data_IF_934993242292
#
_entry.id   IF_934993242292
#
_cell.length_a   1.000
_cell.length_b   1.000
_cell.length_c   1.000
_cell.angle_alpha   90.00
_cell.angle_beta   90.00
_cell.angle_gamma   90.00
#
_symmetry.space_group_name_H-M   'P 1'
#
loop_
_entity.id
_entity.type
_entity.pdbx_description
1 polymer ?
#
# COMPACT_ATOMS: atom_id res chain seq x y z
N UNK A 1 6.51 1.01 -28.02
CA UNK A 1 5.29 0.08 -28.70
C UNK A 1 4.14 0.87 -28.42
N UNK A 2 3.55 0.66 -26.61
CA UNK A 2 2.27 0.91 -26.70
C UNK A 2 1.76 2.59 -27.37
N UNK A 3 2.88 3.83 -27.15
CA UNK A 3 2.83 4.98 -28.02
C UNK A 3 1.99 4.46 -29.59
N UNK A 4 2.60 3.90 -30.20
CA UNK A 4 2.53 3.12 -31.81
C UNK A 4 0.78 2.63 -31.95
N UNK A 5 -0.06 1.90 -31.28
CA UNK A 5 -0.94 1.74 -30.75
C UNK A 5 -1.73 2.25 -29.98
N UNK A 6 -1.55 3.89 -29.81
CA UNK A 6 -2.67 4.81 -29.49
C UNK A 6 -3.70 5.69 -30.42
N UNK A 7 -4.65 5.40 -30.33
CA UNK A 7 -5.97 5.52 -30.31
C UNK A 7 -6.51 6.51 -29.93
N UNK A 8 -6.61 7.54 -30.48
CA UNK A 8 -7.32 9.53 -30.20
C UNK A 8 -8.61 9.45 -29.55
N UNK A 9 -9.12 8.74 -30.55
CA UNK A 9 -10.55 8.61 -30.58
C UNK A 9 -10.99 7.96 -28.93
N UNK A 10 -10.52 6.48 -29.20
CA UNK A 10 -10.65 5.75 -27.99
C UNK A 10 -10.41 6.27 -26.38
N UNK A 11 -9.32 6.70 -26.58
CA UNK A 11 -8.62 7.86 -25.69
C UNK A 11 -9.94 8.79 -25.60
N UNK A 12 -10.35 9.63 -26.13
CA UNK A 12 -11.36 10.73 -25.82
C UNK A 12 -12.70 9.96 -25.76
N UNK A 13 -13.24 8.97 -25.71
CA UNK A 13 -14.31 8.19 -25.22
C UNK A 13 -14.18 7.93 -24.19
N UNK A 14 -12.77 6.99 -23.61
CA UNK A 14 -12.71 6.46 -22.33
C UNK A 14 -12.65 8.16 -21.28
N UNK A 15 -12.02 8.85 -21.69
CA UNK A 15 -11.72 10.50 -20.96
C UNK A 15 -13.04 11.41 -21.06
N UNK A 16 -13.92 11.55 -21.62
CA UNK A 16 -15.06 13.18 -21.98
C UNK A 16 -16.20 12.15 -21.78
N UNK A 17 -15.88 11.00 -22.11
CA UNK A 17 -17.55 10.00 -22.65
C UNK A 17 -17.75 10.86 -24.35
N UNK A 18 -18.58 10.03 -24.90
CA UNK A 18 -19.20 10.72 -26.20
C UNK A 18 -20.11 12.46 -26.12
N UNK A 19 -19.89 13.11 -26.64
CA UNK A 19 -20.64 14.31 -26.57
C UNK A 19 -22.11 14.34 -26.93
N UNK A 20 -22.81 12.77 -27.33
CA UNK A 20 -24.01 12.73 -27.40
C UNK A 20 -24.53 11.68 -25.97
N UNK A 21 -23.71 11.17 -25.26
CA UNK A 21 -23.83 10.89 -23.78
C UNK A 21 -24.85 11.90 -22.84
N UNK A 22 -24.01 13.11 -22.82
CA UNK A 22 -24.28 13.95 -22.05
C UNK A 22 -26.06 14.35 -22.94
N UNK A 23 -26.16 15.12 -23.79
CA UNK A 23 -27.26 15.19 -24.39
C UNK A 23 -28.73 14.07 -24.51
N UNK A 24 -28.03 13.04 -24.60
CA UNK A 24 -28.94 11.47 -25.09
C UNK A 24 -29.59 11.14 -23.60
N UNK A 25 -28.58 11.54 -22.42
CA UNK A 25 -29.27 10.89 -21.01
C UNK A 25 -30.24 11.98 -20.74
N UNK A 26 -31.14 13.17 -20.68
CA UNK A 26 -32.10 13.68 -20.87
C UNK A 26 -32.63 14.17 -21.78
N UNK A 27 -32.66 12.41 -22.87
CA UNK A 27 -33.23 12.29 -23.86
C UNK A 27 -33.88 10.87 -24.13
N UNK A 28 -33.68 10.37 -23.59
CA UNK A 28 -33.62 8.43 -23.96
C UNK A 28 -34.61 8.28 -23.09
N UNK A 29 -35.97 7.93 -23.58
CA UNK A 29 -37.02 7.35 -23.19
C UNK A 29 -36.98 5.79 -22.77
N UNK A 30 -37.79 5.00 -22.15
CA UNK A 30 -37.61 3.66 -21.76
C UNK A 30 -36.96 2.81 -22.56
N UNK A 31 -36.00 2.28 -22.14
CA UNK A 31 -35.04 1.48 -23.43
C UNK A 31 -35.03 -0.22 -22.89
N UNK A 32 -36.50 -0.77 -21.96
CA UNK A 32 -36.81 -1.82 -22.08
C UNK A 32 -36.51 -3.07 -22.87
N UNK A 33 -37.09 -2.07 -24.13
CA UNK A 33 -37.21 -2.60 -25.62
C UNK A 33 -36.02 -3.68 -26.32
N UNK A 34 -34.81 -2.68 -25.97
CA UNK A 34 -33.34 -3.28 -26.52
C UNK A 34 -32.96 -4.61 -25.96
N UNK A 35 -33.88 -5.70 -25.32
CA UNK A 35 -33.67 -7.36 -24.71
C UNK A 35 -34.30 -7.60 -25.43
N UNK A 36 -34.96 -7.84 -26.66
CA UNK A 36 -35.02 -8.20 -27.71
C UNK A 36 -34.60 -9.28 -28.79
N UNK A 37 -33.30 -8.84 -28.56
CA UNK A 37 -32.37 -8.81 -29.69
C UNK A 37 -31.38 -10.00 -29.85
N UNK A 38 -30.74 -10.08 -28.22
CA UNK A 38 -30.02 -11.14 -27.70
C UNK A 38 -28.63 -11.06 -27.81
N UNK A 39 -28.17 -9.60 -28.09
CA UNK A 39 -26.75 -9.10 -28.28
C UNK A 39 -26.25 -8.53 -27.07
N UNK A 40 -26.39 -9.13 -26.09
CA UNK A 40 -25.80 -8.16 -24.91
C UNK A 40 -25.53 -9.59 -24.00
N UNK A 41 -24.25 -9.74 -24.40
CA UNK A 41 -23.23 -10.55 -23.66
C UNK A 41 -24.02 -10.32 -22.04
N UNK A 42 -23.52 -11.51 -20.80
CA UNK A 42 -24.03 -11.28 -20.09
C UNK A 42 -23.10 -10.36 -18.70
N UNK A 43 -22.83 -10.04 -19.27
CA UNK A 43 -21.86 -8.38 -18.59
C UNK A 43 -22.90 -7.49 -18.62
N UNK A 44 -23.93 -6.99 -19.68
CA UNK A 44 -24.99 -6.58 -19.24
C UNK A 44 -26.03 -6.64 -18.12
N UNK A 45 -26.59 -7.50 -17.51
CA UNK A 45 -27.18 -8.58 -16.64
C UNK A 45 -26.42 -7.99 -15.07
N UNK A 46 -25.22 -8.03 -15.22
CA UNK A 46 -24.04 -7.86 -14.03
C UNK A 46 -24.25 -6.25 -14.00
N UNK A 47 -24.74 -5.36 -14.64
CA UNK A 47 -24.75 -3.83 -14.11
C UNK A 47 -26.24 -3.41 -13.67
N UNK A 48 -26.33 -4.55 -12.01
CA UNK A 48 -27.01 -3.90 -11.76
C UNK A 48 -26.66 -2.51 -10.95
N UNK A 49 -27.88 -1.48 -12.02
CA UNK A 49 -28.04 -0.16 -10.96
C UNK A 49 -27.83 -0.14 -9.35
N UNK A 50 -27.10 0.24 -8.99
CA UNK A 50 -26.62 0.41 -7.53
C UNK A 50 -27.06 1.98 -8.16
N UNK A 51 -28.05 2.00 -7.93
CA UNK A 51 -29.19 3.31 -7.49
C UNK A 51 -28.18 4.18 -6.74
N UNK A 52 -27.19 5.28 -7.19
CA UNK A 52 -26.55 6.50 -6.66
C UNK A 52 -25.00 6.40 -7.64
N UNK A 53 -24.87 7.68 -8.09
CA UNK A 53 -23.54 7.74 -9.12
C UNK A 53 -22.69 7.64 -7.84
N UNK A 54 -21.34 6.68 -7.92
CA UNK A 54 -20.70 7.11 -6.77
C UNK A 54 -20.38 8.47 -6.51
N UNK A 55 -20.26 9.58 -5.50
CA UNK A 55 -19.46 10.49 -5.27
C UNK A 55 -18.28 10.73 -6.02
N UNK A 56 -18.05 11.57 -6.40
CA UNK A 56 -16.52 12.12 -6.95
C UNK A 56 -15.70 12.05 -5.67
N UNK A 57 -16.24 12.43 -4.09
CA UNK A 57 -15.19 11.93 -3.28
C UNK A 57 -14.71 10.85 -3.10
N UNK A 58 -16.00 9.68 -3.80
CA UNK A 58 -15.82 8.16 -3.32
C UNK A 58 -14.90 7.41 -4.27
N UNK A 59 -14.57 7.80 -5.49
CA UNK A 59 -13.98 7.73 -6.45
C UNK A 59 -12.46 8.40 -6.01
N UNK A 60 -12.34 9.73 -5.72
CA UNK A 60 -11.29 10.30 -4.87
C UNK A 60 -10.64 9.04 -4.17
N UNK A 61 -11.49 9.11 -2.99
CA UNK A 61 -10.88 8.14 -1.67
C UNK A 61 -10.53 6.92 -2.56
N UNK A 62 -11.47 5.90 -3.52
CA UNK A 62 -10.94 4.46 -3.71
C UNK A 62 -9.53 4.91 -4.87
N UNK A 63 -9.49 5.85 -5.61
CA UNK A 63 -8.24 5.74 -6.36
C UNK A 63 -6.75 5.71 -5.45
N UNK A 64 -6.79 6.97 -4.60
CA UNK A 64 -6.19 7.58 -3.59
C UNK A 64 -5.49 6.19 -2.90
N UNK A 65 -6.45 5.74 -1.91
CA UNK A 65 -6.46 3.82 -0.92
C UNK A 65 -5.11 3.16 -2.24
N UNK A 66 -5.43 3.27 -3.54
CA UNK A 66 -4.71 1.87 -4.22
C UNK A 66 -3.21 2.49 -4.79
N UNK A 67 -3.27 3.99 -5.10
CA UNK A 67 -1.67 4.56 -5.17
C UNK A 67 -1.42 4.84 -3.81
N UNK A 68 -1.68 5.13 -2.83
CA UNK A 68 -0.27 4.91 -1.65
C UNK A 68 0.06 3.40 -1.69
N UNK A 69 -0.70 2.86 -1.88
CA UNK A 69 -1.01 1.37 -1.48
C UNK A 69 0.92 0.74 -2.86
N UNK A 70 0.71 1.18 -3.91
CA UNK A 70 1.49 1.15 -5.24
C UNK A 70 2.76 2.04 -4.63
N UNK A 71 2.85 3.36 -4.13
CA UNK A 71 4.17 3.83 -3.35
C UNK A 71 4.46 3.29 -2.30
N UNK A 72 3.86 2.62 -1.10
CA UNK A 72 4.49 1.80 -0.04
C UNK A 72 5.87 1.10 -0.33
N UNK A 73 6.67 1.57 0.28
CA UNK A 73 7.77 1.12 0.74
C UNK A 73 9.15 2.46 -0.09
N UNK A 74 9.01 3.53 -0.23
CA UNK A 74 9.78 5.09 -0.47
C UNK A 74 11.35 5.21 0.56
N UNK A 75 10.77 4.34 1.99
CA UNK A 75 11.27 4.66 2.78
C UNK A 75 12.72 3.53 3.19
N UNK A 76 12.19 2.79 2.25
CA UNK A 76 13.95 1.37 1.86
C UNK A 76 14.79 2.24 1.71
N UNK A 77 15.23 3.32 0.62
CA UNK A 77 15.84 3.60 0.55
C UNK A 77 17.03 4.58 2.16
N UNK A 78 15.48 4.60 2.55
CA UNK A 78 15.96 5.51 3.79
C UNK A 78 16.67 4.34 5.09
N UNK A 79 16.61 3.07 5.11
CA UNK A 79 16.65 2.02 6.00
C UNK A 79 18.17 1.34 5.64
N UNK A 80 17.94 1.06 4.40
CA UNK A 80 19.44 1.05 3.94
C UNK A 80 20.54 2.02 3.56
N UNK A 81 20.38 3.38 3.98
CA UNK A 81 21.25 4.14 4.19
C UNK A 81 23.26 4.18 4.91
N UNK A 82 22.35 3.26 5.92
CA UNK A 82 23.50 2.52 6.08
C UNK A 82 24.72 1.80 5.17
N UNK A 83 24.01 1.35 3.78
CA UNK A 83 25.03 0.81 2.88
C UNK A 83 25.02 2.15 1.79
N UNK A 84 24.73 2.95 1.89
CA UNK A 84 24.78 4.18 0.92
C UNK A 84 26.21 4.96 1.24
N UNK A 85 26.86 5.05 0.22
CA UNK A 85 28.69 5.53 0.10
C UNK A 85 28.39 6.93 0.43
N UNK A 86 27.10 7.71 0.26
CA UNK A 86 26.82 8.96 0.58
C UNK A 86 25.36 9.30 1.02
N UNK A 87 24.89 10.05 2.06
CA UNK A 87 24.16 10.46 2.67
C UNK A 87 23.22 10.54 1.91
N UNK A 88 23.08 11.95 0.94
CA UNK A 88 22.76 12.81 -0.17
C UNK A 88 22.02 11.98 -1.01
N UNK A 89 23.23 10.97 -1.90
CA UNK A 89 22.26 9.82 -2.57
C UNK A 89 20.89 9.30 -1.96
N UNK A 90 20.94 9.02 -1.05
CA UNK A 90 19.45 8.49 -0.10
C UNK A 90 18.64 9.46 -0.23
N UNK A 91 18.35 10.75 -0.71
CA UNK A 91 17.03 11.39 -0.83
C UNK A 91 17.16 11.91 -2.14
N UNK A 92 18.33 11.56 -3.02
CA UNK A 92 18.06 12.17 -4.25
C UNK A 92 17.22 10.30 -4.77
N UNK A 93 17.97 9.06 -4.64
CA UNK A 93 17.49 8.15 -4.53
C UNK A 93 15.79 7.74 -4.55
N UNK A 94 15.07 7.47 -3.40
CA UNK A 94 13.90 8.37 -2.98
C UNK A 94 13.07 8.69 -4.18
N UNK A 95 13.60 10.46 -3.95
CA UNK A 95 12.99 11.34 -5.12
C UNK A 95 12.83 11.01 -6.75
N UNK A 96 13.83 10.40 -7.33
CA UNK A 96 13.97 10.24 -8.61
C UNK A 96 13.78 8.44 -8.60
N UNK A 97 13.35 8.10 -7.62
CA UNK A 97 13.10 6.31 -7.49
C UNK A 97 11.39 6.66 -7.54
N UNK A 98 10.96 7.51 -6.60
CA UNK A 98 9.00 7.94 -6.94
C UNK A 98 8.89 8.91 -8.20
N UNK A 99 9.34 10.11 -8.68
CA UNK A 99 9.36 10.29 -9.31
C UNK A 99 9.26 9.48 -10.96
N UNK A 100 10.14 8.61 -11.29
CA UNK A 100 10.44 7.91 -12.44
C UNK A 100 9.19 6.94 -12.05
N UNK A 101 8.67 6.29 -10.92
CA UNK A 101 7.76 5.35 -10.94
C UNK A 101 6.29 5.74 -11.20
N UNK A 102 6.05 7.08 -11.37
CA UNK A 102 4.92 7.74 -11.13
C UNK A 102 4.83 7.81 -12.31
N UNK A 103 5.75 8.51 -13.75
CA UNK A 103 5.98 8.65 -14.54
C UNK A 103 5.63 7.48 -14.99
N UNK A 104 6.37 6.32 -15.09
CA UNK A 104 5.74 5.37 -15.79
C UNK A 104 4.67 4.25 -15.24
N UNK A 105 4.29 5.07 -13.95
CA UNK A 105 2.25 4.62 -13.78
C UNK A 105 1.49 5.42 -14.77
N UNK A 106 1.69 6.20 -14.84
CA UNK A 106 0.80 7.89 -15.50
C UNK A 106 0.99 7.01 -16.90
N UNK A 107 2.16 7.10 -17.59
CA UNK A 107 2.28 6.85 -18.90
C UNK A 107 1.75 5.32 -19.32
N UNK A 108 1.72 4.65 -18.39
CA UNK A 108 1.34 3.20 -19.10
C UNK A 108 -0.14 2.98 -18.53
N UNK A 109 -0.89 3.41 -17.58
CA UNK A 109 -2.18 3.93 -17.13
C UNK A 109 -2.73 4.40 -18.49
N UNK A 110 -2.09 5.87 -18.79
CA UNK A 110 -3.25 6.59 -20.18
C UNK A 110 -2.46 5.71 -21.45
N UNK A 111 -1.55 5.38 -21.66
CA UNK A 111 -1.45 4.85 -23.12
C UNK A 111 -2.44 3.12 -23.35
N UNK A 112 -2.65 2.92 -21.59
CA UNK A 112 -3.57 1.61 -21.99
C UNK A 112 -5.35 2.18 -22.16
N UNK A 113 -5.43 3.39 -21.77
CA UNK A 113 -6.71 3.99 -22.05
C UNK A 113 -6.83 4.83 -23.57
N UNK A 114 -5.87 4.44 -24.50
CA UNK A 114 -5.81 4.59 -25.94
C UNK A 114 -5.63 3.21 -26.59
N UNK A 115 -5.92 2.30 -25.89
CA UNK A 115 -5.55 1.10 -26.77
C UNK A 115 -6.72 0.22 -27.09
N UNK A 116 -7.51 0.13 -25.40
CA UNK A 116 -8.74 -0.45 -25.40
C UNK A 116 -10.17 0.29 -24.19
N UNK A 117 -11.04 0.11 -24.60
CA UNK A 117 -11.99 0.58 -23.99
C UNK A 117 -11.90 0.46 -22.36
N UNK A 118 -12.76 0.95 -21.51
CA UNK A 118 -12.56 1.07 -20.01
C UNK A 118 -13.43 -0.35 -19.72
N UNK A 119 -14.36 -1.00 -20.15
CA UNK A 119 -15.18 -2.21 -20.08
C UNK A 119 -14.11 -3.32 -20.24
N UNK A 120 -13.39 -3.32 -21.45
CA UNK A 120 -12.79 -4.22 -22.05
C UNK A 120 -11.06 -3.89 -20.95
N UNK A 121 -10.74 -3.27 -20.42
CA UNK A 121 -9.50 -3.21 -19.70
C UNK A 121 -9.98 -3.78 -18.14
N UNK A 122 -11.15 -3.52 -17.83
CA UNK A 122 -11.81 -4.30 -16.66
C UNK A 122 -12.09 -5.28 -16.19
N UNK A 123 -12.06 -6.15 -17.83
CA UNK A 123 -12.53 -6.91 -17.96
C UNK A 123 -11.14 -8.18 -18.24
N UNK A 124 -9.80 -7.80 -18.36
CA UNK A 124 -8.84 -8.03 -18.51
C UNK A 124 -8.07 -8.50 -17.11
N UNK A 125 -7.76 -10.31 -16.78
CA UNK A 125 -7.19 -10.48 -16.15
C UNK A 125 -5.84 -10.04 -15.46
N UNK A 126 -5.85 -9.50 -14.20
CA UNK A 126 -4.56 -8.83 -13.51
C UNK A 126 -3.18 -9.86 -13.93
N UNK A 127 -1.90 -9.06 -14.18
CA UNK A 127 -1.95 -7.92 -14.57
C UNK A 127 -2.20 -7.41 -15.55
N UNK A 128 -2.83 -6.57 -15.70
CA UNK A 128 -4.03 -5.59 -17.15
C UNK A 128 -2.76 -5.32 -18.41
N UNK A 129 -1.71 -5.07 -17.83
CA UNK A 129 -0.80 -5.09 -18.75
C UNK A 129 -0.18 -5.86 -19.75
N UNK A 130 -0.13 -7.19 -19.40
CA UNK A 130 -0.30 -8.60 -19.98
C UNK A 130 -0.96 -8.53 -21.35
N UNK A 131 -2.32 -8.09 -20.94
CA UNK A 131 -3.62 -8.27 -21.81
C UNK A 131 -3.82 -6.92 -22.82
N UNK A 132 -3.12 -5.96 -22.25
CA UNK A 132 -3.11 -4.86 -23.39
C UNK A 132 -1.79 -4.96 -24.54
N UNK A 133 -0.73 -5.28 -23.44
CA UNK A 133 0.84 -5.59 -24.66
C UNK A 133 0.00 -6.60 -25.80
N UNK A 134 -0.85 -7.87 -25.10
CA UNK A 134 -1.37 -8.66 -26.07
C UNK A 134 -2.30 -8.38 -27.09
N UNK A 135 -2.88 -7.36 -27.38
CA UNK A 135 -3.98 -6.47 -28.03
C UNK A 135 -3.15 -5.65 -29.00
N UNK A 136 -2.10 -5.55 -28.88
CA UNK A 136 -0.88 -4.60 -29.56
C UNK A 136 -0.40 -5.57 -30.48
N UNK A 137 0.91 -6.47 -29.92
CA UNK A 137 1.53 -7.34 -30.34
C UNK A 137 1.30 -8.64 -30.63
N UNK A 138 0.16 -9.07 -30.18
CA UNK A 138 -0.38 -10.79 -29.75
C UNK A 138 0.26 -11.00 -28.89
N UNK A 139 0.41 -12.29 -28.96
CA UNK A 139 0.51 -13.43 -27.49
C UNK A 139 1.90 -13.58 -27.14
N UNK A 140 2.99 -12.83 -27.72
CA UNK A 140 4.42 -12.64 -27.46
C UNK A 140 4.54 -11.59 -26.80
N UNK A 141 3.22 -10.46 -26.48
CA UNK A 141 3.60 -9.36 -26.17
C UNK A 141 3.29 -9.72 -24.24
N UNK A 142 2.39 -10.41 -24.22
CA UNK A 142 1.24 -11.19 -23.11
C UNK A 142 2.58 -11.93 -22.36
N UNK A 143 3.75 -12.75 -22.96
CA UNK A 143 4.57 -13.39 -22.38
C UNK A 143 5.57 -12.29 -21.94
N UNK A 144 6.47 -11.69 -23.37
CA UNK A 144 7.58 -10.56 -22.62
C UNK A 144 7.01 -10.02 -20.83
N UNK A 145 5.90 -9.61 -20.73
CA UNK A 145 5.00 -8.79 -19.54
C UNK A 145 5.38 -9.84 -18.48
N UNK A 146 4.60 -11.25 -18.64
CA UNK A 146 4.60 -12.16 -17.95
C UNK A 146 5.96 -12.55 -16.87
N UNK A 147 7.42 -12.64 -17.86
CA UNK A 147 8.05 -12.76 -17.76
C UNK A 147 8.81 -11.82 -16.99
N UNK A 148 8.29 -10.46 -17.47
CA UNK A 148 9.16 -9.43 -16.27
C UNK A 148 8.27 -9.29 -14.97
N UNK A 149 7.18 -9.89 -15.16
CA UNK A 149 6.74 -9.63 -13.89
C UNK A 149 6.67 -10.51 -13.19
N UNK A 150 7.74 -12.13 -13.64
CA UNK A 150 8.09 -13.22 -12.60
C UNK A 150 9.06 -11.96 -11.71
N UNK A 151 10.58 -11.66 -12.81
CA UNK A 151 11.80 -11.11 -11.85
C UNK A 151 11.52 -9.92 -11.08
N UNK A 152 10.62 -9.09 -11.62
CA UNK A 152 10.10 -8.15 -10.62
C UNK A 152 9.47 -8.34 -9.11
N UNK A 153 8.54 -9.19 -9.54
CA UNK A 153 7.91 -9.84 -8.16
C UNK A 153 9.22 -10.73 -7.71
N UNK A 154 9.85 -11.16 -7.94
CA UNK A 154 11.43 -12.02 -7.17
C UNK A 154 11.93 -10.65 -6.56
N UNK A 155 13.16 -9.87 -7.57
CA UNK A 155 13.02 -8.91 -6.61
C UNK A 155 12.26 -8.02 -5.97
N UNK A 156 11.35 -7.73 -5.79
CA UNK A 156 10.19 -7.07 -5.19
C UNK A 156 11.01 -7.90 -3.82
N UNK A 157 10.16 -9.13 -3.69
CA UNK A 157 10.21 -10.01 -2.56
C UNK A 157 11.81 -9.94 -1.41
N UNK A 158 12.59 -10.22 -2.70
CA UNK A 158 13.91 -10.26 -1.53
C UNK A 158 13.86 -8.80 -1.36
N UNK A 159 14.01 -7.37 -2.19
CA UNK A 159 13.93 -6.44 -1.09
C UNK A 159 13.18 -6.23 0.02
N UNK A 160 12.04 -6.39 0.11
CA UNK A 160 10.92 -6.35 1.30
C UNK A 160 11.63 -7.47 2.57
N UNK A 161 12.06 -8.36 1.91
CA UNK A 161 12.37 -9.21 3.18
C UNK A 161 13.37 -9.23 3.91
N UNK A 162 15.03 -8.21 3.02
CA UNK A 162 15.69 -8.14 3.48
C UNK A 162 15.66 -6.27 4.18
N UNK A 163 14.43 -5.81 3.95
CA UNK A 163 13.91 -4.48 4.50
C UNK A 163 13.18 -4.76 5.93
N UNK A 164 12.79 -5.79 6.13
CA UNK A 164 11.89 -6.50 7.45
C UNK A 164 13.05 -6.72 8.35
N UNK A 165 14.01 -7.27 7.62
CA UNK A 165 15.29 -7.92 8.41
C UNK A 165 16.45 -6.86 9.50
N UNK A 166 16.46 -5.89 8.48
CA UNK A 166 17.28 -4.36 8.47
C UNK A 166 16.35 -3.55 9.50
N UNK A 167 14.70 -3.33 9.13
CA UNK A 167 14.37 -2.82 10.13
C UNK A 167 14.09 -3.15 11.55
N UNK A 168 13.85 -4.78 11.89
CA UNK A 168 13.79 -5.19 13.48
C UNK A 168 15.59 -5.13 14.03
N UNK A 169 17.15 -5.15 12.96
CA UNK A 169 17.98 -4.85 13.45
C UNK A 169 18.45 -4.02 13.99
N UNK A 170 17.89 -2.60 13.08
CA UNK A 170 18.01 -1.27 13.75
C UNK A 170 16.95 -1.06 15.08
N UNK A 171 15.69 -1.27 15.18
CA UNK A 171 15.56 -1.74 16.22
C UNK A 171 15.97 -2.06 17.41
N UNK A 172 16.90 -3.46 17.25
CA UNK A 172 17.18 -4.10 18.51
C UNK A 172 18.71 -3.19 18.52
N UNK A 173 19.35 -2.91 17.95
CA UNK A 173 20.60 -1.39 18.31
C UNK A 173 20.06 -0.64 18.56
N UNK A 174 19.05 0.13 18.46
CA UNK A 174 18.74 1.37 19.69
C UNK A 174 17.54 0.64 20.73
N UNK A 175 17.79 -0.85 21.30
CA UNK A 175 17.40 -1.49 22.24
C UNK A 175 15.66 -1.19 22.31
N UNK A 176 15.20 -0.97 21.45
CA UNK A 176 13.64 -1.42 21.15
C UNK A 176 13.06 -2.83 21.02
N UNK A 177 13.64 -3.73 20.81
CA UNK A 177 13.66 -5.01 20.44
C UNK A 177 14.93 -5.66 21.00
N UNK A 178 14.39 -6.74 21.37
CA UNK A 178 15.55 -7.76 22.27
C UNK A 178 16.86 -8.13 21.40
N UNK A 179 17.92 -8.24 21.92
CA UNK A 179 19.20 -8.64 21.49
C UNK A 179 19.67 -9.27 20.28
N UNK A 180 18.61 -10.82 20.97
CA UNK A 180 19.20 -11.42 19.43
C UNK A 180 18.66 -11.02 18.13
N UNK A 181 18.36 -10.12 17.77
CA UNK A 181 17.96 -9.57 16.62
C UNK A 181 18.93 -8.51 15.97
N UNK A 182 19.93 -8.04 17.43
CA UNK A 182 21.02 -7.48 17.28
C UNK A 182 22.75 -8.13 16.81
N UNK A 183 22.61 -9.02 17.03
CA UNK A 183 23.62 -10.22 16.61
C UNK A 183 23.64 -10.32 14.62
N UNK A 184 25.11 -10.31 13.93
CA UNK A 184 25.07 -10.17 12.92
C UNK A 184 26.13 -12.06 12.67
N UNK A 185 25.90 -12.17 11.61
CA UNK A 185 26.44 -13.66 11.20
C UNK A 185 28.00 -13.03 10.95
N UNK A 186 28.56 -13.86 10.31
CA UNK A 186 30.24 -13.56 9.68
C UNK A 186 30.02 -12.65 8.24
N UNK A 187 28.73 -13.17 7.56
CA UNK A 187 28.29 -12.04 6.66
C UNK A 187 28.09 -10.71 6.90
N UNK A 188 27.97 -10.55 7.98
CA UNK A 188 27.54 -9.23 8.64
C UNK A 188 25.96 -9.12 7.64
N UNK A 189 25.49 -10.24 8.28
CA UNK A 189 23.81 -10.66 8.07
C UNK A 189 22.37 -10.67 9.67
N UNK A 190 21.89 -10.21 9.79
CA UNK A 190 21.39 -10.17 11.29
C UNK A 190 20.61 -11.35 10.99
N UNK A 191 21.06 -12.26 11.16
CA UNK A 191 20.42 -13.88 10.96
C UNK A 191 19.40 -14.25 11.68
N UNK A 192 19.29 -14.00 12.82
CA UNK A 192 18.17 -13.66 13.61
C UNK A 192 16.94 -13.41 13.58
N UNK A 193 16.74 -11.82 12.73
CA UNK A 193 16.13 -11.01 12.00
C UNK A 193 15.75 -11.81 11.25
N UNK A 194 16.32 -12.11 9.98
CA UNK A 194 15.58 -13.32 8.86
C UNK A 194 15.52 -14.22 8.90
N UNK A 195 15.25 -14.93 9.89
CA UNK A 195 14.83 -16.16 10.47
C UNK A 195 13.98 -16.17 10.71
N UNK A 196 12.88 -15.25 11.87
CA UNK A 196 11.96 -14.85 12.50
C UNK A 196 11.11 -14.57 11.44
N UNK A 197 11.57 -13.16 10.43
CA UNK A 197 10.76 -13.07 9.61
C UNK A 197 10.19 -14.10 8.00
N UNK A 198 11.34 -15.05 7.89
CA UNK A 198 10.91 -16.31 7.34
C UNK A 198 10.07 -17.21 7.58
N UNK A 199 10.07 -17.00 8.82
CA UNK A 199 9.15 -18.41 9.90
C UNK A 199 7.30 -17.56 9.49
N UNK A 200 7.68 -16.44 9.79
CA UNK A 200 6.60 -15.46 9.65
C UNK A 200 5.60 -15.80 8.90
N UNK A 201 6.57 -15.76 7.35
CA UNK A 201 5.86 -15.46 5.96
C UNK A 201 5.73 -17.09 5.74
N UNK A 202 6.29 -18.35 5.93
CA UNK A 202 5.78 -19.73 6.10
C UNK A 202 4.75 -19.70 6.67
N UNK A 203 4.67 -19.14 7.88
CA UNK A 203 3.03 -19.58 8.89
C UNK A 203 2.47 -18.73 8.22
N UNK A 204 2.19 -17.76 7.57
CA UNK A 204 1.17 -17.29 7.13
C UNK A 204 0.67 -17.46 5.52
N UNK A 205 1.84 -18.14 4.48
CA UNK A 205 1.47 -19.19 3.16
C UNK A 205 0.96 -20.18 3.67
N UNK A 206 1.35 -20.90 4.75
CA UNK A 206 0.38 -22.29 5.01
C UNK A 206 -0.69 -22.01 5.78
N UNK A 207 -1.23 -20.97 6.59
CA UNK A 207 -2.53 -20.28 6.85
C UNK A 207 -3.23 -20.17 5.68
N UNK A 208 -2.33 -19.58 4.25
CA UNK A 208 -3.40 -19.29 3.16
C UNK A 208 -4.02 -20.62 2.66
N UNK A 209 -3.37 -21.25 2.50
CA UNK A 209 -3.47 -22.63 1.56
C UNK A 209 -4.88 -23.43 2.65
N UNK A 210 -5.20 -22.94 4.00
CA UNK A 210 -6.50 -23.62 4.30
C UNK A 210 -7.81 -22.47 4.58
N UNK A 211 -7.39 -21.26 3.78
CA UNK A 211 -8.48 -19.89 4.06
C UNK A 211 -8.69 -19.31 2.51
N UNK A 212 -9.96 -19.63 2.40
CA UNK A 212 -9.70 -18.57 0.75
C UNK A 212 -9.69 -16.95 1.35
N UNK A 213 -10.06 -16.35 2.65
CA UNK A 213 -10.16 -14.84 2.59
C UNK A 213 -8.14 -14.76 3.54
N UNK A 214 -7.56 -15.81 3.59
CA UNK A 214 -6.25 -15.37 4.01
C UNK A 214 -5.50 -14.14 2.94
N UNK A 215 -5.52 -14.51 1.88
CA UNK A 215 -4.89 -13.52 0.91
C UNK A 215 -5.48 -12.09 1.18
N UNK A 216 -6.73 -12.14 0.81
CA UNK A 216 -7.43 -10.46 1.37
C UNK A 216 -7.31 -10.20 2.68
N UNK A 217 -7.17 -10.91 3.38
CA UNK A 217 -6.70 -10.64 5.17
C UNK A 217 -5.06 -10.06 5.06
N UNK A 218 -3.93 -10.57 4.04
CA UNK A 218 -2.81 -10.48 4.38
C UNK A 218 -3.10 -8.95 3.73
N UNK A 219 -3.40 -8.64 2.34
CA UNK A 219 -3.54 -7.92 1.78
C UNK A 219 -3.72 -6.17 3.06
N UNK A 220 -5.18 -6.60 3.49
CA UNK A 220 -5.75 -5.42 4.63
C UNK A 220 -4.77 -5.37 5.57
N UNK A 221 -4.31 -5.96 6.40
CA UNK A 221 -3.02 -6.42 7.29
C UNK A 221 -1.95 -5.73 6.81
N UNK A 222 -1.72 -5.65 6.02
CA UNK A 222 -0.27 -4.97 5.32
C UNK A 222 -0.66 -3.29 4.74
N UNK A 223 -1.69 -3.45 4.52
CA UNK A 223 -2.01 -1.95 4.30
C UNK A 223 -2.43 -1.15 5.48
N UNK A 224 -3.06 -1.76 6.67
CA UNK A 224 -3.17 -1.18 8.01
C UNK A 224 -1.85 -0.87 8.83
N UNK A 225 -1.34 -1.63 8.74
CA UNK A 225 0.20 -1.90 9.61
C UNK A 225 1.22 -1.01 9.03
N UNK A 226 1.04 -0.48 8.28
CA UNK A 226 2.40 0.86 7.76
C UNK A 226 1.13 2.34 7.41
N UNK A 227 -0.33 1.94 7.47
CA UNK A 227 -0.75 3.54 7.82
C UNK A 227 0.01 4.32 9.12
N UNK A 228 0.36 3.38 10.06
CA UNK A 228 0.18 3.97 11.60
C UNK A 228 1.26 3.93 11.96
N UNK A 229 2.86 3.66 10.88
CA UNK A 229 3.56 4.12 11.20
C UNK A 229 4.42 5.26 10.55
N UNK A 230 3.73 5.32 8.92
CA UNK A 230 3.63 6.71 8.57
C UNK A 230 3.08 8.25 9.12
N UNK A 231 1.71 7.96 9.90
CA UNK A 231 1.32 8.35 10.74
C UNK A 231 2.19 9.15 11.74
N UNK A 232 2.59 8.06 12.94
CA UNK A 232 3.92 8.31 13.64
C UNK A 232 5.11 9.15 12.92
N UNK A 233 5.62 8.85 12.06
CA UNK A 233 7.29 9.12 11.60
C UNK A 233 6.69 10.85 11.07
N UNK A 234 5.47 11.26 10.44
CA UNK A 234 5.04 12.35 9.96
C UNK A 234 4.47 13.70 11.41
N UNK A 235 4.22 12.64 12.78
CA UNK A 235 3.42 13.40 14.01
C UNK A 235 5.08 13.19 14.27
N UNK A 236 5.81 12.84 14.09
CA UNK A 236 7.22 12.69 14.95
C UNK A 236 8.33 14.17 14.48
N UNK A 237 8.13 13.79 12.67
CA UNK A 237 8.71 15.09 12.31
C UNK A 237 8.30 16.48 12.34
N UNK A 238 6.76 16.32 12.51
CA UNK A 238 6.34 17.69 13.24
C UNK A 238 6.24 17.90 14.32
N UNK A 239 6.37 17.43 15.64
CA UNK A 239 7.08 17.41 16.92
C UNK A 239 8.14 18.47 16.69
N UNK A 240 9.02 17.50 16.17
CA UNK A 240 10.66 18.21 16.11
C UNK A 240 11.09 19.37 15.67
N UNK A 241 9.81 19.98 14.19
CA UNK A 241 9.59 21.13 13.57
C UNK A 241 9.17 22.38 14.79
N UNK A 242 8.26 22.05 14.93
CA UNK A 242 7.49 22.35 16.58
C UNK A 242 8.02 23.16 17.74
N UNK A 243 8.85 21.87 18.01
CA UNK A 243 10.25 21.93 19.58
C UNK A 243 11.55 22.80 18.83
N UNK A 244 11.88 22.87 17.95
CA UNK A 244 12.36 23.80 17.13
C UNK A 244 14.35 22.97 17.81
N UNK A 245 13.85 21.27 18.49
CA UNK A 245 15.11 20.85 18.77
C UNK A 245 16.46 20.85 17.42
N UNK A 246 16.06 20.27 16.37
CA UNK A 246 17.11 20.02 15.56
C UNK A 246 17.39 21.24 14.62
N UNK A 247 16.74 22.41 14.69
CA UNK A 247 17.30 23.58 14.04
C UNK A 247 18.46 24.42 14.89
N UNK A 248 18.94 24.36 16.09
CA UNK A 248 19.93 25.03 17.26
C UNK A 248 20.95 25.55 16.17
N UNK A 249 21.29 24.78 15.12
CA UNK A 249 22.67 25.17 14.20
C UNK A 249 22.44 25.59 13.21
N UNK A 250 21.27 25.48 12.69
CA UNK A 250 21.35 25.99 11.13
C UNK A 250 19.83 26.17 10.77
N UNK A 251 19.43 27.76 10.64
CA UNK A 251 17.67 27.78 10.79
C UNK A 251 17.83 27.71 9.09
N UNK A 252 18.25 27.58 8.09
CA UNK A 252 17.89 27.56 6.92
C UNK A 252 17.04 25.85 6.65
N UNK A 253 15.77 26.71 6.17
CA UNK A 253 14.93 25.40 5.83
C UNK A 253 13.95 24.69 7.16
N UNK A 254 13.78 25.26 8.26
CA UNK A 254 12.91 25.23 9.30
C UNK A 254 11.42 25.51 9.30
N UNK A 255 11.17 26.71 8.11
CA UNK A 255 9.77 27.10 7.92
C UNK A 255 9.18 25.69 6.90
N UNK A 256 10.27 25.23 5.83
CA UNK A 256 10.01 23.82 5.13
C UNK A 256 9.58 23.04 5.59
N UNK A 257 10.26 22.52 6.54
CA UNK A 257 10.69 21.24 6.91
C UNK A 257 8.95 21.46 7.76
N UNK A 258 8.62 22.08 8.77
CA UNK A 258 7.76 22.51 9.26
C UNK A 258 6.16 22.51 8.22
N UNK A 259 6.47 22.90 6.55
CA UNK A 259 4.96 22.79 5.87
C UNK A 259 5.26 21.37 5.63
N UNK A 260 6.30 20.79 5.51
CA UNK A 260 6.09 19.65 4.75
C UNK A 260 5.92 18.40 5.95
N UNK A 261 6.11 18.62 6.97
CA UNK A 261 5.94 17.57 8.12
C UNK A 261 4.21 17.75 8.45
N UNK A 262 3.89 19.07 8.30
CA UNK A 262 2.57 19.45 8.37
C UNK A 262 1.51 18.56 7.21
N UNK A 263 1.86 18.84 6.44
CA UNK A 263 1.33 18.30 5.13
C UNK A 263 1.19 16.36 5.48
N UNK A 264 2.51 16.09 5.30
CA UNK A 264 3.00 14.42 5.72
C UNK A 264 1.63 14.02 6.63
N UNK A 265 1.99 14.64 7.99
CA UNK A 265 1.03 14.18 8.63
C UNK A 265 -0.69 14.16 8.76
N UNK A 266 -0.55 15.47 7.97
CA UNK A 266 -2.11 15.35 7.67
C UNK A 266 -2.67 14.53 6.73
N UNK A 267 -1.70 14.29 5.49
CA UNK A 267 -2.21 13.51 4.64
C UNK A 267 -2.18 11.90 5.18
N UNK A 268 -1.25 11.18 6.60
CA UNK A 268 -1.37 10.27 6.93
C UNK A 268 -2.76 10.02 7.92
N UNK A 269 -3.21 11.40 8.28
CA UNK A 269 -4.59 11.16 8.87
C UNK A 269 -5.67 11.21 8.16
N UNK A 270 -5.54 11.49 6.69
CA UNK A 270 -6.41 11.62 5.86
C UNK A 270 -6.67 10.18 5.67
N UNK A 271 -5.47 9.30 4.98
CA UNK A 271 -5.46 8.14 5.02
C UNK A 271 -5.77 7.16 6.06
N UNK A 272 -5.66 7.14 7.28
CA UNK A 272 -6.18 6.79 8.22
C UNK A 272 -7.38 6.86 8.10
N UNK A 273 -8.41 8.05 8.10
CA UNK A 273 -9.39 7.80 7.97
C UNK A 273 -9.96 7.11 7.11
N UNK A 274 -9.96 7.50 5.68
CA UNK A 274 -9.70 6.96 4.76
C UNK A 274 -9.70 5.29 4.20
N UNK A 275 -9.04 4.92 4.75
CA UNK A 275 -8.73 3.34 5.29
C UNK A 275 -10.13 3.04 5.99
N UNK A 276 -9.88 3.61 6.86
CA UNK A 276 -11.81 3.44 8.14
C UNK A 276 -11.16 2.30 9.22
N UNK A 277 -11.93 2.73 10.31
CA UNK A 277 -12.11 2.03 11.39
C UNK A 277 -11.96 0.86 11.09
N UNK A 278 -11.80 -0.18 10.51
CA UNK A 278 -11.56 -1.65 10.00
C UNK A 278 -10.14 -1.93 10.09
N UNK A 279 -9.24 -1.55 9.60
CA UNK A 279 -7.96 -1.49 9.16
C UNK A 279 -7.13 -1.31 10.70
N UNK A 280 -7.44 0.24 11.13
CA UNK A 280 -7.10 0.16 12.48
C UNK A 280 -7.34 -1.38 13.76
N UNK A 281 -9.01 -1.58 13.72
CA UNK A 281 -8.63 -2.63 14.59
C UNK A 281 -8.38 -3.74 13.97
N UNK A 282 -8.05 -4.40 12.79
CA UNK A 282 -7.27 -5.25 11.87
C UNK A 282 -5.80 -5.07 12.57
N UNK A 283 -5.26 -3.73 12.87
CA UNK A 283 -3.40 -3.53 12.68
C UNK A 283 -3.29 -4.22 14.35
N UNK A 284 -4.16 -3.73 15.29
CA UNK A 284 -4.02 -4.37 16.88
C UNK A 284 -4.25 -5.98 16.97
N UNK A 285 -4.70 -6.59 16.14
CA UNK A 285 -4.92 -7.97 16.36
C UNK A 285 -3.09 -8.45 16.33
N UNK A 286 -2.47 -7.91 15.58
CA UNK A 286 -1.04 -7.75 15.32
C UNK A 286 -0.10 -7.09 16.20
N UNK A 287 -0.07 -6.22 16.32
CA UNK A 287 0.79 -5.03 17.67
C UNK A 287 0.69 -5.65 18.80
N UNK A 288 -0.26 -6.30 19.44
CA UNK A 288 -1.03 -6.96 20.45
C UNK A 288 0.16 -8.25 21.07
N UNK A 289 0.63 -9.39 20.08
CA UNK A 289 1.32 -10.23 20.37
C UNK A 289 2.77 -9.50 20.07
N UNK A 290 2.43 -8.62 18.77
CA UNK A 290 4.22 -8.03 19.16
C UNK A 290 5.04 -7.13 19.91
N UNK A 291 4.01 -6.41 21.20
CA UNK A 291 4.46 -6.10 22.26
C UNK A 291 4.90 -7.17 23.05
N UNK A 292 5.15 -8.70 23.17
CA UNK A 292 5.72 -9.68 23.54
C UNK A 292 7.05 -9.08 23.05
N UNK A 293 7.55 -8.77 22.27
CA UNK A 293 8.79 -8.79 21.84
C UNK A 293 9.52 -7.59 22.48
N UNK A 294 8.49 -6.27 22.58
CA UNK A 294 8.82 -5.04 23.63
C UNK A 294 9.03 -5.84 25.34
N UNK A 295 8.66 -5.85 25.57
CA UNK A 295 8.52 -6.85 26.80
C UNK A 295 10.00 -7.12 27.20
N UNK A 296 10.49 -8.38 26.02
CA UNK A 296 11.60 -8.88 26.48
C UNK A 296 12.35 -7.57 26.19
N UNK A 297 12.77 -6.99 25.22
CA UNK A 297 13.99 -6.05 25.43
C UNK A 297 14.03 -5.32 26.71
N UNK A 298 12.42 -4.72 27.35
CA UNK A 298 12.91 -4.19 28.37
C UNK A 298 13.30 -4.95 29.58
N UNK A 299 12.55 -6.33 29.70
CA UNK A 299 12.81 -7.21 30.64
C UNK A 299 15.00 -6.95 30.57
N UNK A 300 14.93 -7.26 29.51
CA UNK A 300 17.09 -7.59 29.16
C UNK A 300 17.43 -6.77 29.34
N UNK A 301 16.64 -5.09 29.79
CA UNK A 301 17.07 -4.04 30.15
C UNK A 301 16.90 -3.16 31.55
N UNK A 302 16.87 -4.67 32.29
CA UNK A 302 16.02 -4.59 34.11
C UNK A 302 15.61 -3.08 33.99
N UNK A 303 14.98 -2.76 32.40
CA UNK A 303 13.87 -1.84 32.80
C UNK A 303 12.60 -1.80 33.72
N UNK A 304 11.80 -0.84 33.94
CA UNK A 304 10.52 -0.92 34.17
C UNK A 304 9.49 -1.04 32.40
N UNK A 305 8.96 -1.94 32.51
CA UNK A 305 8.35 -2.76 30.82
C UNK A 305 7.21 -1.25 30.49
N UNK A 306 6.65 -0.83 31.33
CA UNK A 306 5.88 0.04 30.82
C UNK A 306 5.69 1.16 31.80
N UNK A 307 5.34 2.33 31.09
CA UNK A 307 5.05 3.94 31.94
C UNK A 307 3.50 3.55 32.04
N UNK A 308 2.85 4.88 32.87
CA UNK A 308 1.15 4.59 33.09
C UNK A 308 0.75 4.87 31.57
N UNK A 309 1.13 5.37 31.35
CA UNK A 309 0.61 5.99 29.56
C UNK A 309 0.85 4.96 28.55
N UNK A 310 2.33 4.31 28.98
CA UNK A 310 2.25 2.80 28.12
C UNK A 310 1.10 1.83 28.14
N UNK A 311 1.08 1.59 29.97
CA UNK A 311 0.30 0.74 30.04
C UNK A 311 -1.14 0.77 29.62
N UNK A 312 -1.60 2.49 29.63
CA UNK A 312 -2.88 2.61 28.78
C UNK A 312 -3.20 2.39 27.47
N UNK A 313 -2.21 2.64 26.79
CA UNK A 313 -2.12 2.09 25.51
C UNK A 313 -2.19 0.67 25.48
N UNK A 314 -1.18 -0.09 26.00
CA UNK A 314 -1.38 -1.78 25.70
C UNK A 314 -2.73 -1.89 26.34
N UNK A 315 -3.07 -1.53 26.98
CA UNK A 315 -4.92 -1.96 27.33
C UNK A 315 -5.77 -1.54 26.33
N UNK A 316 -5.42 -0.30 25.73
CA UNK A 316 -6.31 -0.18 24.46
C UNK A 316 -6.55 -0.83 23.30
N UNK A 317 -4.81 -1.48 22.63
CA UNK A 317 -4.48 -1.64 22.58
C UNK A 317 -4.78 -3.39 22.35
N UNK A 318 -4.72 -4.06 23.04
CA UNK A 318 -5.30 -5.29 23.51
C UNK A 318 -6.83 -5.39 23.60
N UNK A 319 -8.08 -4.56 24.19
CA UNK A 319 -9.28 -4.62 23.76
C UNK A 319 -9.29 -4.20 22.80
N UNK A 320 -8.88 -3.75 21.82
CA UNK A 320 -9.44 -3.35 20.34
C UNK A 320 -8.83 -4.56 19.84
N UNK A 321 -8.24 -5.52 20.26
CA UNK A 321 -7.59 -6.43 19.63
C UNK A 321 -8.62 -7.98 19.24
N UNK A 322 -9.07 -7.98 20.89
CA UNK A 322 -10.08 -8.73 21.33
C UNK A 322 -11.73 -8.54 20.63
N UNK A 323 -11.54 -7.08 20.51
CA UNK A 323 -12.85 -6.63 19.90
C UNK A 323 -12.62 -7.18 18.08
N UNK A 324 -11.54 -7.09 17.52
CA UNK A 324 -11.21 -7.67 16.17
C UNK A 324 -11.48 -8.90 16.43
N UNK A 325 -10.68 -9.38 17.06
CA UNK A 325 -11.16 -11.24 16.87
C UNK A 325 -12.71 -11.67 17.09
N UNK A 326 -13.37 -11.42 18.00
CA UNK A 326 -14.48 -11.02 17.98
C UNK A 326 -15.23 -11.16 16.88
N UNK A 327 -15.16 -9.62 16.62
CA UNK A 327 -15.70 -9.32 15.51
C UNK A 327 -15.75 -10.04 13.84
N UNK A 328 -14.59 -10.67 14.08
CA UNK A 328 -14.42 -11.30 12.74
C UNK A 328 -14.67 -13.07 13.31
N UNK A 329 -15.25 -13.68 14.14
CA UNK A 329 -15.07 -14.92 14.48
C UNK A 329 -17.19 -14.66 14.83
N UNK A 330 -17.83 -13.48 14.73
CA UNK A 330 -19.06 -13.04 14.94
C UNK A 330 -19.78 -12.95 13.30
N UNK A 331 -18.72 -12.87 12.49
CA UNK A 331 -19.28 -12.28 11.04
C UNK A 331 -19.38 -10.92 11.24
N UNK A 332 -19.88 -10.37 11.97
CA UNK A 332 -19.67 -8.72 11.83
C UNK A 332 -18.99 -7.39 11.24
N UNK A 333 -17.13 -8.21 11.21
CA UNK A 333 -16.92 -7.43 10.20
C UNK A 333 -16.67 -8.62 9.38
N UNK A 334 -17.34 -8.66 7.83
CA UNK A 334 -17.10 -9.37 6.98
C UNK A 334 -15.61 -8.93 5.93
N UNK A 335 -14.66 -9.71 6.00
CA UNK A 335 -13.27 -9.51 5.63
C UNK A 335 -13.88 -9.93 3.41
#
# INVERSE_FOLDING_TARGET
MLIFAFKSDVFALNFWGTPETAASLASVGDLSHLNDYGYVGHAAAAIVPTAEPESLFSQVRSTMLVTVFVFLGIEGASVYSRYAKERSHVGIATVLGFIGVLCLLVLITMLSYGVLLRPDLAALRQPSMAGVLEAIVGRWGAIFISVGLIVSVLGAYLSWSLLAAEVLFSAAKSKSMPKVFATENSNAVPSSAVWLTNITIQVFLILTLFSDYAFQLALELTSSLTLIPYLLVGAYGLKLALTGETYETDKRDHKKDLIFALIATFYALLMLYAGGMKYLLLSAIIYGPGTLLYIMAKREQHAKVFTPAEMGLFVIVMVAAVAAIYSIATGVITI
#
